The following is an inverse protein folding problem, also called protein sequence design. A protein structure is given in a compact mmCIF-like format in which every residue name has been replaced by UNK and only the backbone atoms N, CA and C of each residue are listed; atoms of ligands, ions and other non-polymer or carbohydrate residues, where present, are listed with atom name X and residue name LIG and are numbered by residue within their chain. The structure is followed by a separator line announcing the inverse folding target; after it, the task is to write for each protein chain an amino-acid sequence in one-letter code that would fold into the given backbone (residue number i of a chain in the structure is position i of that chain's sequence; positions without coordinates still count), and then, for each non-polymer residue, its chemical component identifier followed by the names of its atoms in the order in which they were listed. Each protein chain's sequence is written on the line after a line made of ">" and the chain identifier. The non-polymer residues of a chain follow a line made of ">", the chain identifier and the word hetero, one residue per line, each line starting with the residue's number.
data_IF_147153831516
#
_entry.id   IF_147153831516
#
_cell.length_a   1.000
_cell.length_b   1.000
_cell.length_c   1.000
_cell.angle_alpha   90.00
_cell.angle_beta   90.00
_cell.angle_gamma   90.00
#
_symmetry.space_group_name_H-M   'P 1'
#
loop_
_entity.id
_entity.type
_entity.pdbx_description
1 polymer ?
#
# COMPACT_ATOMS: atom_id res chain seq x y z
N UNK A 1 16.61 7.46 27.34
CA UNK A 1 15.83 7.27 26.07
C UNK A 1 16.87 6.88 24.65
N UNK A 2 16.69 5.44 24.18
CA UNK A 2 17.92 5.53 23.19
C UNK A 2 17.44 5.69 21.72
N UNK A 3 18.51 6.85 21.92
CA UNK A 3 18.34 7.51 20.56
C UNK A 3 18.29 6.33 19.26
N UNK A 4 17.41 5.72 18.75
CA UNK A 4 17.57 5.10 17.63
C UNK A 4 18.13 5.56 16.44
N UNK A 5 19.18 5.40 16.11
CA UNK A 5 19.84 5.68 14.30
C UNK A 5 19.32 4.99 13.55
N UNK A 6 18.62 6.30 12.94
CA UNK A 6 18.10 5.59 11.33
C UNK A 6 19.16 6.72 10.48
N UNK A 7 19.97 5.78 9.82
CA UNK A 7 21.18 6.83 9.24
C UNK A 7 20.30 5.83 7.59
N UNK A 8 20.74 6.72 6.72
CA UNK A 8 20.59 6.76 5.21
C UNK A 8 21.11 5.75 4.81
N UNK A 9 21.31 4.42 4.09
CA UNK A 9 21.55 3.63 3.54
C UNK A 9 22.08 4.36 2.77
N UNK A 10 22.07 5.42 1.75
CA UNK A 10 22.60 5.52 0.25
C UNK A 10 23.99 6.59 0.37
N UNK A 11 23.39 7.45 1.69
CA UNK A 11 23.87 9.09 1.32
C UNK A 11 24.56 9.06 3.19
N UNK A 12 24.31 7.74 4.16
CA UNK A 12 25.04 7.73 5.56
C UNK A 12 24.45 8.83 6.28
N UNK A 13 23.79 10.23 6.22
CA UNK A 13 23.05 10.95 6.58
C UNK A 13 21.98 10.41 7.62
N UNK A 14 21.43 11.16 8.79
CA UNK A 14 20.86 10.55 9.40
C UNK A 14 19.42 10.80 8.64
N UNK A 15 18.23 10.15 9.08
CA UNK A 15 16.91 10.67 8.26
C UNK A 15 16.20 11.44 9.47
N UNK A 16 15.51 12.26 8.95
CA UNK A 16 14.79 13.09 9.73
C UNK A 16 13.01 12.45 10.32
N UNK A 17 12.49 12.69 10.77
CA UNK A 17 10.56 12.24 11.14
C UNK A 17 10.25 13.05 9.96
N UNK A 18 9.23 12.97 9.31
CA UNK A 18 8.46 13.59 8.73
C UNK A 18 7.13 14.00 9.29
N UNK A 19 6.33 12.64 9.62
CA UNK A 19 5.60 12.58 10.12
C UNK A 19 4.99 10.94 11.07
N UNK A 20 4.36 11.25 12.38
CA UNK A 20 3.90 9.99 13.12
C UNK A 20 2.54 9.95 13.24
N UNK A 21 1.94 8.62 12.93
CA UNK A 21 0.84 9.09 13.26
C UNK A 21 0.34 7.19 14.18
N UNK A 22 -0.66 7.45 15.06
CA UNK A 22 -0.92 5.82 15.65
C UNK A 22 -2.31 5.41 14.50
N UNK A 23 -2.25 4.27 14.29
CA UNK A 23 -3.36 3.32 13.19
C UNK A 23 -3.87 2.03 14.57
N UNK A 24 -5.02 2.01 14.17
CA UNK A 24 -5.67 0.35 14.96
C UNK A 24 -5.95 -0.37 13.83
N UNK A 25 -4.70 -1.44 13.57
CA UNK A 25 -5.41 -2.17 12.79
C UNK A 25 -5.44 -3.46 13.42
N UNK A 26 -6.52 -4.31 12.92
CA UNK A 26 -7.37 -5.73 12.69
C UNK A 26 -6.11 -6.74 12.76
N UNK A 27 -6.05 -7.74 13.91
CA UNK A 27 -4.96 -8.96 13.91
C UNK A 27 -5.79 -10.11 14.37
N UNK A 28 -5.13 -11.37 13.75
CA UNK A 28 -5.59 -12.00 13.63
C UNK A 28 -6.74 -12.90 14.97
N UNK A 29 -7.62 -13.21 14.67
CA UNK A 29 -8.58 -13.80 15.63
C UNK A 29 -9.90 -12.38 16.14
N UNK A 30 -10.20 -11.64 15.19
CA UNK A 30 -10.64 -10.57 15.82
C UNK A 30 -10.67 -9.58 16.80
N UNK A 31 -8.46 -9.32 17.03
CA UNK A 31 -8.57 -8.80 17.97
C UNK A 31 -7.69 -7.29 17.16
N UNK A 32 -7.69 -6.25 17.48
CA UNK A 32 -6.95 -5.07 17.45
C UNK A 32 -5.81 -4.25 18.41
N UNK A 33 -5.35 -3.89 17.34
CA UNK A 33 -3.63 -3.58 17.78
C UNK A 33 -3.33 -2.25 17.55
N UNK A 34 -2.79 -1.61 18.40
CA UNK A 34 -2.35 -0.08 17.88
C UNK A 34 -1.12 -0.27 17.42
N UNK A 35 -0.63 0.61 16.18
CA UNK A 35 0.53 0.42 15.71
C UNK A 35 0.99 1.90 15.64
N UNK A 36 2.13 2.64 15.78
CA UNK A 36 2.82 3.66 15.83
C UNK A 36 3.33 3.53 14.67
N UNK A 37 3.11 4.24 13.39
CA UNK A 37 3.54 4.29 11.92
C UNK A 37 4.26 6.10 12.16
N UNK A 38 5.76 5.72 11.22
CA UNK A 38 6.70 6.92 11.14
C UNK A 38 6.88 6.99 9.85
N UNK A 39 6.88 8.15 9.05
CA UNK A 39 7.16 8.74 7.91
C UNK A 39 8.84 9.24 7.97
N UNK A 40 9.87 8.69 7.54
CA UNK A 40 10.76 9.17 7.49
C UNK A 40 11.89 9.94 6.16
N UNK A 41 12.56 11.41 6.31
CA UNK A 41 12.95 11.46 4.98
C UNK A 41 14.11 11.49 5.11
N UNK A 42 14.74 11.72 3.52
CA UNK A 42 16.55 12.25 4.17
C UNK A 42 16.56 13.49 3.89
N UNK A 43 17.59 14.11 5.11
CA UNK A 43 17.92 15.32 4.65
C UNK A 43 18.72 16.00 3.56
N UNK A 44 19.11 15.45 2.54
CA UNK A 44 19.74 15.48 1.45
C UNK A 44 18.86 15.48 0.73
N UNK A 45 18.53 16.79 -0.38
CA UNK A 45 17.77 17.03 -1.64
C UNK A 45 17.93 15.92 -2.55
N UNK A 46 19.43 15.88 -2.85
CA UNK A 46 19.71 15.00 -4.08
C UNK A 46 19.34 13.37 -3.94
N UNK A 47 19.72 13.10 -3.04
CA UNK A 47 19.65 11.60 -1.92
C UNK A 47 18.00 11.64 -2.14
N UNK A 48 17.45 12.36 -1.57
CA UNK A 48 15.72 12.49 -1.54
C UNK A 48 14.90 12.19 -3.05
N UNK A 49 15.59 12.58 -3.76
CA UNK A 49 15.08 12.59 -4.81
C UNK A 49 15.26 11.46 -6.05
N UNK A 50 16.29 11.09 -5.36
CA UNK A 50 16.50 9.27 -6.14
C UNK A 50 15.60 8.11 -5.22
N UNK A 51 15.42 8.61 -3.66
CA UNK A 51 14.38 7.80 -3.26
C UNK A 51 13.14 8.03 -3.80
N UNK A 52 12.69 9.07 -4.05
CA UNK A 52 11.26 9.62 -4.15
C UNK A 52 11.03 8.90 -6.00
N UNK A 53 11.74 8.89 -6.72
CA UNK A 53 11.77 7.93 -8.11
C UNK A 53 11.31 6.62 -7.79
N UNK A 54 12.29 6.11 -7.22
CA UNK A 54 12.02 4.81 -6.88
C UNK A 54 10.93 4.70 -6.34
N UNK A 55 10.15 5.15 -5.34
CA UNK A 55 9.02 4.76 -4.46
C UNK A 55 8.31 5.38 -5.43
N UNK A 56 8.34 6.45 -6.17
CA UNK A 56 7.20 5.92 -7.95
C UNK A 56 7.19 5.41 -8.43
N UNK A 57 8.19 4.80 -8.86
CA UNK A 57 8.62 3.97 -9.73
C UNK A 57 7.51 2.42 -8.87
N UNK A 58 7.98 2.23 -8.02
CA UNK A 58 6.96 0.95 -7.05
C UNK A 58 6.00 1.15 -7.04
N UNK A 59 5.20 2.38 -6.75
CA UNK A 59 4.04 2.45 -6.43
C UNK A 59 3.14 2.62 -7.54
N UNK A 60 3.44 2.92 -8.91
CA UNK A 60 3.05 2.31 -9.96
C UNK A 60 2.68 1.10 -10.54
N UNK A 61 3.99 0.43 -9.93
CA UNK A 61 3.72 -1.45 -10.48
C UNK A 61 3.22 -1.62 -9.30
N UNK A 62 2.75 -1.57 -8.18
CA UNK A 62 1.57 -1.98 -7.27
C UNK A 62 0.62 -1.66 -7.60
N UNK A 63 0.24 -0.26 -7.99
CA UNK A 63 -1.14 0.24 -8.78
C UNK A 63 -1.70 -0.41 -10.06
N UNK A 64 -0.60 -0.92 -10.87
CA UNK A 64 -0.96 -1.49 -11.91
C UNK A 64 -1.45 -2.91 -11.48
N UNK A 65 -0.78 -3.79 -10.80
CA UNK A 65 -1.31 -5.09 -10.30
C UNK A 65 -1.98 -4.89 -9.67
N UNK A 66 -2.72 -3.98 -8.76
CA UNK A 66 -4.05 -3.70 -7.98
C UNK A 66 -5.18 -3.55 -9.18
N UNK A 67 -5.19 -2.73 -10.05
CA UNK A 67 -6.29 -2.61 -11.21
C UNK A 67 -6.39 -3.75 -12.07
N UNK A 68 -5.25 -4.77 -12.20
CA UNK A 68 -5.14 -6.00 -13.17
C UNK A 68 -6.20 -7.09 -12.38
N UNK A 69 -5.41 -6.51 -11.09
CA UNK A 69 -6.77 -8.10 -10.22
C UNK A 69 -7.88 -7.48 -9.73
N UNK A 70 -8.38 -6.35 -9.59
CA UNK A 70 -9.66 -5.88 -9.65
C UNK A 70 -10.61 -6.31 -11.00
N UNK A 71 -10.02 -5.58 -12.20
CA UNK A 71 -10.38 -5.64 -13.24
C UNK A 71 -11.06 -7.48 -13.74
N UNK A 72 -9.88 -8.55 -13.44
CA UNK A 72 -10.31 -9.78 -13.62
C UNK A 72 -11.25 -10.27 -12.36
N UNK A 73 -11.35 -9.63 -11.33
CA UNK A 73 -12.38 -9.60 -10.22
C UNK A 73 -14.15 -9.43 -10.80
N UNK A 74 -13.50 -8.29 -11.50
CA UNK A 74 -15.27 -7.64 -12.25
C UNK A 74 -15.33 -8.45 -13.14
N UNK A 75 -14.69 -8.87 -14.18
CA UNK A 75 -15.00 -9.71 -15.29
C UNK A 75 -15.55 -11.17 -14.78
N UNK A 76 -14.96 -11.66 -13.49
CA UNK A 76 -15.83 -12.94 -13.06
C UNK A 76 -17.21 -12.43 -12.41
N UNK A 77 -17.67 -11.24 -11.79
CA UNK A 77 -18.39 -10.90 -11.36
C UNK A 77 -19.41 -10.54 -12.43
N UNK A 78 -19.13 -10.27 -13.43
CA UNK A 78 -20.26 -9.86 -14.67
C UNK A 78 -20.70 -10.76 -15.07
N UNK A 79 -19.38 -12.31 -15.34
CA UNK A 79 -19.76 -13.26 -15.97
C UNK A 79 -21.23 -13.80 -15.18
N UNK A 80 -20.53 -14.05 -13.88
CA UNK A 80 -21.73 -14.57 -12.60
C UNK A 80 -23.12 -14.36 -12.79
N UNK A 81 -23.29 -12.77 -13.02
CA UNK A 81 -24.47 -12.14 -12.95
C UNK A 81 -24.87 -12.20 -14.59
N UNK A 82 -24.07 -12.24 -15.48
CA UNK A 82 -24.90 -12.59 -16.78
C UNK A 82 -25.50 -14.36 -16.97
N UNK A 83 -24.93 -15.20 -16.09
CA UNK A 83 -25.22 -16.44 -16.06
C UNK A 83 -26.33 -16.53 -14.86
N UNK A 84 -26.21 -16.16 -14.29
CA UNK A 84 -27.54 -15.80 -13.47
C UNK A 84 -28.67 -15.19 -13.80
N UNK A 85 -28.36 -14.20 -14.72
CA UNK A 85 -29.47 -13.71 -15.36
C UNK A 85 -30.55 -14.48 -16.66
N UNK A 86 -29.31 -14.97 -17.46
CA UNK A 86 -29.90 -16.59 -18.44
C UNK A 86 -30.55 -17.40 -17.47
N UNK A 87 -30.27 -17.75 -16.79
CA UNK A 87 -30.90 -18.81 -15.41
C UNK A 87 -32.35 -18.43 -15.12
N UNK A 88 -32.71 -17.09 -14.52
CA UNK A 88 -34.03 -16.52 -14.87
C UNK A 88 -34.90 -16.04 -16.01
N UNK A 89 -34.37 -15.90 -16.78
CA UNK A 89 -35.08 -16.11 -18.08
C UNK A 89 -35.51 -17.36 -18.58
N UNK A 90 -34.80 -18.41 -18.08
CA UNK A 90 -35.14 -19.49 -18.74
C UNK A 90 -36.18 -20.25 -17.79
N UNK A 91 -36.55 -19.42 -17.04
CA UNK A 91 -37.53 -20.45 -15.80
C UNK A 91 -39.19 -19.79 -16.26
N UNK A 92 -38.91 -18.71 -16.86
CA UNK A 92 -40.40 -17.67 -17.07
C UNK A 92 -41.18 -18.62 -18.50
#
# INVERSE_FOLDING_TARGET
>A
MKQLTNPCTRCGKERILLKQWDEVIPTFGNSTTMVTRSTNICPDPECQKVVDAELAVQRKKRDKIKSDREEKLQQVADKKQADKDKLLEDEE
#
